data_IF_115953695718
#
_entry.id   IF_115953695718
#
_cell.length_a   1.000
_cell.length_b   1.000
_cell.length_c   1.000
_cell.angle_alpha   90.00
_cell.angle_beta   90.00
_cell.angle_gamma   90.00
#
_symmetry.space_group_name_H-M   'P 1'
#
loop_
_entity.id
_entity.type
_entity.pdbx_description
1 polymer ?
#
# COMPACT_ATOMS: atom_id res chain seq x y z
N UNK A 1 39.82 -19.53 -1.03
CA UNK A 1 38.73 -18.78 0.37
C UNK A 1 38.88 -17.18 0.88
N UNK A 2 38.65 -16.31 0.72
CA UNK A 2 38.60 -15.70 1.66
C UNK A 2 38.37 -15.55 3.11
N UNK A 3 39.24 -15.27 4.06
CA UNK A 3 39.57 -15.02 5.41
C UNK A 3 38.03 -14.62 5.73
N UNK A 4 37.41 -15.17 7.05
CA UNK A 4 35.89 -14.91 7.50
C UNK A 4 35.57 -13.33 7.99
N UNK A 5 37.20 -12.36 8.56
CA UNK A 5 37.40 -11.19 8.30
C UNK A 5 37.53 -11.08 7.45
N UNK A 6 38.25 -11.54 6.66
CA UNK A 6 38.56 -10.33 5.17
C UNK A 6 37.18 -10.25 4.28
N UNK A 7 36.26 -11.56 4.42
CA UNK A 7 34.96 -11.20 3.92
C UNK A 7 33.76 -10.04 4.78
N UNK A 8 33.47 -10.13 5.95
CA UNK A 8 33.07 -8.84 6.87
C UNK A 8 33.83 -8.06 6.46
N UNK A 9 34.79 -7.22 6.50
CA UNK A 9 35.91 -6.61 6.17
C UNK A 9 35.00 -5.53 4.93
N UNK A 10 35.58 -6.53 3.37
CA UNK A 10 35.18 -6.08 2.39
C UNK A 10 33.32 -6.17 2.21
N UNK A 11 32.44 -6.58 3.24
CA UNK A 11 31.11 -6.14 2.75
C UNK A 11 30.83 -5.36 3.48
N UNK A 12 31.58 -4.85 4.66
CA UNK A 12 31.16 -3.46 5.14
C UNK A 12 31.97 -2.56 4.56
N UNK A 13 32.89 -2.59 3.62
CA UNK A 13 33.64 -1.43 3.21
C UNK A 13 32.53 -1.23 1.63
N UNK A 14 32.30 -2.11 1.47
CA UNK A 14 31.35 -2.06 0.24
C UNK A 14 29.77 -1.71 0.36
N UNK A 15 29.36 -1.91 1.39
CA UNK A 15 27.98 -1.32 2.04
C UNK A 15 28.34 0.42 2.32
N UNK A 16 29.36 0.67 2.79
CA UNK A 16 30.20 2.18 3.25
C UNK A 16 30.18 3.07 2.00
N UNK A 17 30.36 2.84 0.75
CA UNK A 17 30.59 2.76 -0.58
C UNK A 17 29.33 3.24 -1.02
N UNK A 18 28.14 1.84 -1.23
CA UNK A 18 27.14 1.84 -1.09
C UNK A 18 26.30 2.92 -1.00
N UNK A 19 26.34 3.40 0.44
CA UNK A 19 25.30 4.37 0.74
C UNK A 19 26.17 6.21 0.52
N UNK A 20 27.37 6.17 0.14
CA UNK A 20 28.12 7.32 -0.21
C UNK A 20 27.41 7.67 -1.67
N UNK A 21 27.39 6.57 -2.28
CA UNK A 21 26.69 6.58 -4.09
C UNK A 21 25.14 6.79 -3.63
N UNK A 22 24.64 6.30 -3.02
CA UNK A 22 23.51 6.90 -2.72
C UNK A 22 22.98 8.63 -2.88
N UNK A 23 23.69 8.58 -1.14
CA UNK A 23 23.69 10.42 -1.16
C UNK A 23 23.94 11.24 -2.29
N UNK A 24 24.94 10.82 -3.41
CA UNK A 24 25.45 11.54 -4.29
C UNK A 24 24.09 11.56 -5.63
N UNK A 25 23.75 10.45 -5.85
CA UNK A 25 22.74 10.05 -6.47
C UNK A 25 21.64 10.88 -6.36
N UNK A 26 20.89 10.83 -4.68
CA UNK A 26 19.51 11.19 -4.21
C UNK A 26 19.79 12.86 -4.19
N UNK A 27 20.94 13.37 -4.05
CA UNK A 27 21.25 14.74 -3.88
C UNK A 27 20.80 15.72 -5.40
N UNK A 28 21.02 14.83 -6.70
CA UNK A 28 20.89 14.87 -8.11
C UNK A 28 19.47 14.46 -8.58
N UNK A 29 18.67 13.77 -7.56
CA UNK A 29 17.26 13.75 -7.82
C UNK A 29 16.77 14.49 -7.31
N UNK A 30 16.92 15.01 -5.66
CA UNK A 30 16.13 16.32 -5.57
C UNK A 30 16.16 17.49 -6.06
N UNK A 31 17.55 17.90 -6.77
CA UNK A 31 17.81 19.26 -7.52
C UNK A 31 17.09 19.04 -8.68
N UNK A 32 16.96 18.03 -9.49
CA UNK A 32 15.52 18.07 -10.76
C UNK A 32 14.67 17.44 -9.79
N UNK A 33 13.81 17.31 -8.84
CA UNK A 33 12.42 17.76 -8.40
C UNK A 33 12.24 18.72 -8.10
N UNK A 34 13.46 19.98 -7.47
CA UNK A 34 13.25 21.20 -7.26
C UNK A 34 13.34 22.00 -8.08
N UNK A 35 14.15 21.55 -9.28
CA UNK A 35 13.84 22.51 -10.59
C UNK A 35 13.01 22.12 -11.26
N UNK A 36 12.53 21.59 -11.72
CA UNK A 36 11.21 21.17 -12.32
C UNK A 36 10.07 21.87 -12.15
N UNK A 37 9.95 22.79 -13.08
CA UNK A 37 8.53 24.12 -13.34
C UNK A 37 6.84 23.04 -13.70
N UNK A 38 7.01 22.06 -13.85
CA UNK A 38 5.66 21.24 -14.51
C UNK A 38 5.20 20.95 -13.01
N UNK A 39 3.67 20.98 -13.60
CA UNK A 39 2.78 20.86 -12.26
C UNK A 39 2.59 19.15 -12.07
N UNK A 40 3.24 18.68 -12.92
CA UNK A 40 3.56 17.11 -12.44
C UNK A 40 3.85 16.81 -10.84
N UNK A 41 3.11 15.84 -10.22
CA UNK A 41 3.80 15.40 -8.69
C UNK A 41 4.44 14.68 -8.77
N UNK A 42 4.68 13.73 -9.67
CA UNK A 42 6.19 13.35 -9.69
C UNK A 42 6.61 13.12 -11.58
N UNK A 43 8.44 13.37 -10.47
CA UNK A 43 8.94 13.40 -12.23
C UNK A 43 9.13 12.31 -12.64
N UNK A 44 9.09 11.45 -13.86
CA UNK A 44 9.84 9.88 -13.87
C UNK A 44 11.36 10.19 -14.55
N UNK A 45 12.01 9.50 -14.35
CA UNK A 45 13.42 9.07 -14.85
C UNK A 45 13.47 8.69 -16.46
N UNK A 46 13.66 9.24 -17.42
CA UNK A 46 13.70 8.63 -18.36
C UNK A 46 15.10 8.59 -18.75
N UNK A 47 15.81 9.20 -18.18
CA UNK A 47 17.34 9.52 -18.36
C UNK A 47 18.00 7.64 -18.27
N UNK A 48 18.84 7.69 -19.02
CA UNK A 48 18.77 6.12 -18.80
C UNK A 48 20.15 5.70 -18.14
N UNK A 49 20.97 6.41 -18.50
CA UNK A 49 22.16 6.71 -17.58
C UNK A 49 21.88 7.48 -15.74
N UNK A 50 21.28 8.04 -15.40
CA UNK A 50 20.47 8.06 -13.94
C UNK A 50 19.79 6.60 -13.66
N UNK A 51 18.82 6.35 -14.56
CA UNK A 51 18.13 5.59 -14.15
C UNK A 51 18.71 3.83 -13.87
N UNK A 52 19.34 3.53 -14.48
CA UNK A 52 20.94 2.52 -14.15
C UNK A 52 21.66 2.82 -12.94
N UNK A 53 21.93 3.72 -12.81
CA UNK A 53 22.52 4.51 -11.24
C UNK A 53 21.79 4.04 -10.22
N UNK A 54 20.40 4.59 -10.59
CA UNK A 54 19.36 4.04 -9.96
C UNK A 54 19.22 2.44 -9.52
N UNK A 55 19.07 1.86 -9.84
CA UNK A 55 19.15 0.68 -10.35
C UNK A 55 20.49 -0.41 -9.46
N UNK A 56 21.23 0.21 -9.92
CA UNK A 56 22.38 -0.37 -8.89
C UNK A 56 22.85 0.11 -7.52
N UNK A 57 21.91 1.37 -7.06
CA UNK A 57 22.10 1.38 -5.92
C UNK A 57 21.24 1.09 -5.10
N UNK A 58 20.19 1.12 -5.76
CA UNK A 58 18.70 0.60 -4.52
C UNK A 58 18.19 -0.26 -5.33
N UNK A 59 18.04 -0.85 -6.56
CA UNK A 59 17.66 -1.90 -6.75
C UNK A 59 17.68 -3.45 -6.15
N UNK A 60 18.29 -3.25 -5.03
CA UNK A 60 18.65 -4.39 -3.41
C UNK A 60 19.40 -5.90 -4.50
N UNK A 61 19.09 -6.03 -5.65
CA UNK A 61 19.83 -7.01 -5.86
C UNK A 61 19.42 -7.07 -7.89
N UNK A 62 19.18 -6.11 -7.99
CA UNK A 62 18.84 -6.08 -10.01
C UNK A 62 20.29 -6.12 -10.52
N UNK A 63 20.84 -6.80 -11.28
CA UNK A 63 21.85 -6.34 -12.21
C UNK A 63 21.48 -6.48 -13.22
N UNK A 64 21.75 -4.98 -13.87
CA UNK A 64 21.37 -4.53 -15.31
C UNK A 64 22.25 -5.31 -16.05
N UNK A 65 23.46 -5.74 -15.77
CA UNK A 65 25.16 -6.29 -16.37
C UNK A 65 24.45 -7.57 -17.12
N UNK A 66 24.16 -8.36 -16.01
CA UNK A 66 23.09 -9.50 -15.96
C UNK A 66 21.75 -9.90 -16.64
N UNK A 67 21.20 -8.65 -17.04
CA UNK A 67 19.62 -8.61 -17.26
C UNK A 67 19.53 -9.05 -18.77
N UNK A 68 18.99 -10.33 -18.91
CA UNK A 68 18.66 -10.54 -20.34
C UNK A 68 17.50 -9.00 -21.29
N UNK A 69 17.15 -8.54 -20.38
CA UNK A 69 16.43 -7.02 -21.09
C UNK A 69 16.51 -5.92 -20.47
N UNK A 70 16.68 -4.67 -21.19
CA UNK A 70 16.56 -3.49 -20.24
C UNK A 70 15.76 -3.64 -19.37
N UNK A 71 15.91 -3.62 -18.43
CA UNK A 71 15.63 -3.13 -16.78
C UNK A 71 14.39 -1.82 -17.09
N UNK A 72 14.79 -0.87 -18.03
CA UNK A 72 13.88 0.06 -17.86
C UNK A 72 12.35 -0.33 -19.04
N UNK A 73 12.74 -1.50 -19.68
CA UNK A 73 11.60 -1.61 -20.27
C UNK A 73 10.44 -2.57 -19.16
N UNK A 74 11.12 -2.88 -18.04
CA UNK A 74 10.01 -3.62 -16.74
C UNK A 74 10.22 -2.71 -15.50
N UNK A 75 10.84 -1.91 -15.29
CA UNK A 75 10.57 -0.52 -13.94
C UNK A 75 10.37 0.46 -14.90
N UNK A 76 9.80 1.08 -14.10
CA UNK A 76 9.78 2.62 -13.90
C UNK A 76 10.15 3.52 -12.43
N UNK A 77 10.88 4.30 -12.61
CA UNK A 77 11.69 5.00 -11.39
C UNK A 77 10.98 6.68 -11.57
N UNK A 78 10.86 7.29 -10.66
CA UNK A 78 9.89 8.20 -10.42
C UNK A 78 10.61 9.39 -8.97
N UNK A 79 10.57 10.21 -8.76
CA UNK A 79 10.46 10.92 -7.55
C UNK A 79 9.62 12.18 -7.39
N UNK A 80 8.38 11.94 -6.04
CA UNK A 80 7.64 12.84 -6.38
C UNK A 80 8.44 14.07 -5.17
N UNK A 81 7.79 14.79 -5.78
CA UNK A 81 7.87 16.22 -5.42
C UNK A 81 7.78 17.08 -4.05
N UNK A 82 6.85 17.08 -3.40
CA UNK A 82 5.92 17.15 -2.27
C UNK A 82 6.94 16.48 -1.00
N UNK A 83 7.80 15.13 -1.22
CA UNK A 83 8.10 14.05 -0.50
C UNK A 83 9.75 14.09 -0.78
N UNK A 84 10.32 14.54 -1.92
CA UNK A 84 11.32 13.92 -2.26
C UNK A 84 11.34 12.09 -2.40
N UNK A 85 10.57 11.47 -2.38
CA UNK A 85 10.06 10.50 -2.33
C UNK A 85 10.56 9.26 -3.70
N UNK A 86 11.61 8.85 -3.25
CA UNK A 86 11.85 7.70 -4.50
C UNK A 86 11.15 6.66 -4.81
N UNK A 87 10.46 6.35 -5.65
CA UNK A 87 9.75 5.35 -6.07
C UNK A 87 10.11 4.82 -7.35
N UNK A 88 10.65 3.43 -7.64
CA UNK A 88 11.23 2.40 -7.97
C UNK A 88 10.01 1.37 -7.97
N UNK A 89 9.08 1.18 -9.62
CA UNK A 89 8.33 -0.26 -9.56
C UNK A 89 8.26 -0.59 -11.15
N UNK A 90 7.67 -2.12 -10.65
CA UNK A 90 7.64 -2.57 -12.38
C UNK A 90 6.34 -2.20 -12.82
N UNK A 91 6.31 -2.30 -13.94
CA UNK A 91 4.93 -2.18 -14.86
C UNK A 91 3.63 -2.55 -14.64
N UNK A 92 3.97 -3.62 -14.35
CA UNK A 92 2.90 -4.78 -13.39
C UNK A 92 2.66 -5.65 -14.04
N UNK A 93 1.80 -6.73 -13.46
CA UNK A 93 1.57 -7.91 -13.94
C UNK A 93 0.04 -8.02 -14.11
N UNK A 94 -0.95 -8.85 -15.10
CA UNK A 94 -2.31 -8.93 -14.96
C UNK A 94 -2.44 -10.31 -14.67
N UNK A 95 -3.28 -10.16 -13.56
CA UNK A 95 -3.61 -11.66 -12.96
C UNK A 95 -5.51 -12.17 -12.95
N UNK A 96 -5.55 -13.13 -13.43
CA UNK A 96 -6.76 -13.66 -13.58
C UNK A 96 -6.98 -14.12 -12.35
N UNK A 97 -7.94 -13.37 -11.28
CA UNK A 97 -8.49 -13.80 -10.20
C UNK A 97 -9.24 -14.27 -9.31
N UNK A 98 -9.83 -14.91 -8.40
CA UNK A 98 -10.63 -15.30 -8.01
C UNK A 98 -11.18 -15.00 -6.37
N UNK A 99 -12.06 -14.25 -5.91
CA UNK A 99 -12.41 -14.05 -4.81
C UNK A 99 -12.42 -15.48 -3.55
N UNK A 100 -11.80 -15.03 -2.37
CA UNK A 100 -11.38 -16.09 -1.74
C UNK A 100 -13.01 -17.07 -0.89
N UNK A 101 -14.16 -16.11 -1.37
CA UNK A 101 -15.30 -16.97 -0.58
C UNK A 101 -16.29 -16.75 -1.51
N UNK A 102 -16.51 -16.15 -2.43
CA UNK A 102 -17.67 -16.55 -3.50
C UNK A 102 -16.50 -17.07 -4.83
N UNK A 103 -15.83 -17.49 -4.91
CA UNK A 103 -14.93 -17.64 -6.10
C UNK A 103 -15.12 -16.63 -7.04
N UNK A 104 -15.33 -15.42 -6.97
CA UNK A 104 -15.78 -14.42 -7.89
C UNK A 104 -14.68 -13.92 -9.26
N UNK A 105 -14.54 -14.40 -10.42
CA UNK A 105 -13.94 -13.65 -10.89
C UNK A 105 -13.36 -12.65 -11.20
N UNK A 106 -12.26 -11.92 -11.21
CA UNK A 106 -11.91 -10.98 -11.84
C UNK A 106 -10.38 -10.34 -12.03
N UNK A 107 -10.22 -9.40 -12.88
CA UNK A 107 -8.54 -8.93 -12.98
C UNK A 107 -8.47 -8.21 -12.32
N UNK A 108 -6.83 -8.47 -11.62
CA UNK A 108 -6.19 -7.46 -11.15
C UNK A 108 -4.79 -7.31 -11.52
N UNK A 109 -4.65 -5.62 -11.92
CA UNK A 109 -3.39 -5.40 -11.95
C UNK A 109 -2.31 -5.60 -10.90
N UNK A 110 -1.35 -5.90 -10.61
CA UNK A 110 -0.33 -6.32 -9.95
C UNK A 110 0.68 -5.37 -10.05
N UNK A 111 1.46 -4.35 -9.02
CA UNK A 111 2.55 -2.98 -9.36
C UNK A 111 3.10 -3.80 -7.14
N UNK A 112 4.43 -4.02 -7.80
CA UNK A 112 5.46 -4.02 -6.79
C UNK A 112 6.05 -2.45 -6.82
N UNK A 113 5.93 -1.89 -5.21
CA UNK A 113 6.92 -0.73 -5.20
C UNK A 113 7.70 -0.89 -4.25
N UNK A 114 8.99 -0.10 -4.42
CA UNK A 114 9.90 0.20 -3.69
C UNK A 114 10.55 1.48 -3.32
N UNK A 115 10.12 1.99 -2.57
CA UNK A 115 9.76 3.97 -2.11
C UNK A 115 10.51 4.00 -0.56
N UNK A 116 11.63 4.18 -1.63
CA UNK A 116 12.57 5.12 -0.15
C UNK A 116 11.62 6.88 0.22
N UNK A 117 11.46 6.46 1.80
CA UNK A 117 10.75 7.83 1.51
C UNK A 117 11.32 8.44 3.15
N UNK A 118 12.21 9.96 2.64
CA UNK A 118 12.85 10.23 3.31
C UNK A 118 12.79 11.05 4.75
N UNK A 119 14.08 10.37 5.76
CA UNK A 119 13.75 10.37 7.21
C UNK A 119 12.72 9.14 7.63
N UNK A 120 12.77 8.01 6.44
CA UNK A 120 12.05 7.20 7.12
C UNK A 120 13.38 5.82 6.96
N UNK A 121 13.23 5.63 5.38
CA UNK A 121 13.99 4.14 5.07
C UNK A 121 13.08 3.71 3.79
N UNK A 122 13.57 2.45 3.08
CA UNK A 122 13.13 1.85 1.99
C UNK A 122 11.30 0.93 2.61
N UNK A 123 10.43 1.68 2.23
CA UNK A 123 8.93 0.95 2.08
C UNK A 123 8.52 -0.24 0.73
N UNK A 124 8.01 -1.43 1.15
CA UNK A 124 7.77 -1.94 0.28
C UNK A 124 6.10 -1.82 0.01
N UNK A 125 5.83 -2.09 -0.54
CA UNK A 125 4.55 -1.80 -1.48
C UNK A 125 4.14 -3.28 -2.29
N UNK A 126 2.84 -3.46 -2.30
CA UNK A 126 2.28 -4.01 -3.14
C UNK A 126 0.63 -3.34 -3.12
N UNK A 127 0.47 -3.00 -4.94
CA UNK A 127 -1.10 -2.36 -5.31
C UNK A 127 -1.51 -3.45 -6.28
N UNK A 128 -2.80 -3.36 -5.99
CA UNK A 128 -3.37 -4.31 -6.92
C UNK A 128 -4.82 -3.30 -7.13
N UNK A 129 -4.51 -2.69 -9.12
CA UNK A 129 -5.66 -2.42 -9.23
C UNK A 129 -6.90 -2.94 -10.27
N UNK A 130 -8.04 -2.70 -9.81
CA UNK A 130 -9.45 -3.12 -10.54
C UNK A 130 -10.11 -1.81 -10.89
N UNK A 131 -10.46 -2.13 -12.53
CA UNK A 131 -11.08 -1.10 -12.97
C UNK A 131 -10.48 0.07 -13.64
N UNK A 132 -11.45 1.11 -13.49
CA UNK A 132 -11.02 2.44 -13.79
C UNK A 132 -10.37 3.21 -12.26
N UNK A 133 -9.34 3.69 -12.38
CA UNK A 133 -8.59 3.83 -11.29
C UNK A 133 -8.93 5.68 -11.42
N UNK A 134 -9.14 6.32 -12.98
CA UNK A 134 -8.76 7.61 -13.20
C UNK A 134 -9.07 8.35 -13.44
N UNK A 135 -10.73 8.26 -13.46
CA UNK A 135 -12.27 8.87 -13.88
C UNK A 135 -12.95 8.82 -12.32
N UNK A 136 -13.94 9.54 -12.08
CA UNK A 136 -14.73 9.80 -11.03
C UNK A 136 -14.67 8.86 -9.41
N UNK A 137 -15.34 8.64 -9.07
CA UNK A 137 -14.76 7.86 -7.49
C UNK A 137 -13.99 6.80 -7.78
N UNK A 138 -13.01 6.56 -6.78
CA UNK A 138 -11.90 5.20 -6.98
C UNK A 138 -12.12 4.60 -4.89
N UNK A 139 -12.58 3.53 -4.93
CA UNK A 139 -12.65 2.83 -3.48
C UNK A 139 -10.90 2.63 -3.34
N UNK A 140 -10.50 3.04 -2.43
CA UNK A 140 -9.06 3.37 -1.69
C UNK A 140 -8.86 2.25 -0.29
N UNK A 141 -8.08 1.15 -0.18
CA UNK A 141 -7.90 0.60 0.60
C UNK A 141 -6.35 0.33 0.99
N UNK A 142 -6.19 0.88 2.00
CA UNK A 142 -4.81 0.36 2.23
C UNK A 142 -4.33 -0.55 3.32
N UNK A 143 -3.86 -1.56 3.41
CA UNK A 143 -3.44 -2.43 4.91
C UNK A 143 -1.89 -2.33 5.21
N UNK A 144 -1.52 -2.42 6.33
CA UNK A 144 -0.14 -2.33 6.75
C UNK A 144 -0.40 -4.21 7.27
N UNK A 145 0.84 -4.58 6.66
CA UNK A 145 1.03 -6.04 7.12
C UNK A 145 0.87 -6.57 8.28
N UNK A 146 0.43 -7.64 8.18
CA UNK A 146 -0.06 -8.32 9.48
C UNK A 146 0.54 -9.46 9.99
N UNK A 147 1.78 -10.38 9.89
CA UNK A 147 2.46 -11.87 9.22
C UNK A 147 1.31 -12.61 9.69
N UNK A 148 0.77 -12.17 11.42
CA UNK A 148 -0.21 -13.43 12.38
C UNK A 148 -1.57 -13.88 11.67
N UNK A 149 -2.07 -12.85 10.74
CA UNK A 149 -3.22 -12.67 10.24
C UNK A 149 -3.05 -13.37 9.26
N UNK A 150 -2.46 -12.79 8.17
CA UNK A 150 -2.30 -13.40 6.97
C UNK A 150 -1.49 -14.37 6.49
N UNK A 151 -0.50 -14.99 7.67
CA UNK A 151 0.56 -16.21 7.12
C UNK A 151 -0.60 -17.24 8.53
N UNK A 152 -0.96 -17.15 9.30
CA UNK A 152 -1.08 -18.08 10.43
C UNK A 152 -2.57 -17.95 10.63
N UNK A 153 -3.86 -17.13 9.72
CA UNK A 153 -5.17 -16.91 9.71
C UNK A 153 -5.28 -16.64 11.06
N UNK A 154 -4.76 -15.82 11.89
CA UNK A 154 -4.45 -15.66 13.36
C UNK A 154 -6.00 -15.06 13.41
N UNK A 155 -6.68 -15.57 14.37
CA UNK A 155 -8.08 -14.54 14.53
C UNK A 155 -8.29 -13.49 15.82
N UNK A 156 -6.67 -13.47 16.37
CA UNK A 156 -6.72 -12.18 17.58
C UNK A 156 -6.70 -11.11 16.69
N UNK A 157 -6.82 -10.71 15.38
CA UNK A 157 -7.11 -9.15 14.72
C UNK A 157 -7.95 -10.01 13.19
N UNK A 158 -8.28 -8.73 13.14
CA UNK A 158 -9.34 -8.72 11.48
C UNK A 158 -8.38 -8.19 10.35
N UNK A 159 -7.50 -7.93 10.11
CA UNK A 159 -6.79 -7.60 8.93
C UNK A 159 -6.52 -8.36 8.00
N UNK A 160 -6.47 -9.83 8.00
CA UNK A 160 -7.03 -10.64 6.43
C UNK A 160 -8.44 -10.52 6.32
N UNK A 161 -9.41 -10.41 7.23
CA UNK A 161 -10.83 -10.40 7.03
C UNK A 161 -10.87 -9.08 6.02
N UNK A 162 -10.70 -7.90 6.59
CA UNK A 162 -10.56 -6.63 6.12
C UNK A 162 -9.89 -6.62 4.85
N UNK A 163 -8.72 -7.48 4.38
CA UNK A 163 -8.21 -7.83 3.34
C UNK A 163 -9.18 -8.73 2.19
N UNK A 164 -9.58 -9.89 2.63
CA UNK A 164 -10.78 -10.24 2.30
C UNK A 164 -12.01 -9.87 2.03
N UNK A 165 -12.44 -8.69 2.48
CA UNK A 165 -14.01 -7.86 2.25
C UNK A 165 -13.24 -6.88 0.78
N UNK A 166 -12.42 -6.61 0.74
CA UNK A 166 -12.08 -5.40 -0.15
C UNK A 166 -11.80 -6.09 -1.23
N UNK A 167 -11.23 -7.39 -1.74
CA UNK A 167 -10.85 -8.55 -2.49
C UNK A 167 -12.48 -8.89 -3.06
N UNK A 168 -13.23 -9.47 -2.08
CA UNK A 168 -14.79 -9.74 -2.51
C UNK A 168 -15.55 -8.41 -3.14
N UNK A 169 -15.38 -7.26 -2.25
CA UNK A 169 -15.79 -6.03 -3.15
C UNK A 169 -15.00 -5.71 -4.65
N UNK A 170 -14.06 -5.66 -4.76
CA UNK A 170 -13.39 -5.76 -6.00
C UNK A 170 -14.34 -6.67 -7.41
N UNK A 171 -14.03 -7.72 -7.02
CA UNK A 171 -14.77 -9.11 -7.75
C UNK A 171 -16.08 -8.46 -8.03
N UNK A 172 -16.53 -8.23 -7.20
CA UNK A 172 -18.39 -7.69 -7.20
C UNK A 172 -18.61 -6.69 -8.19
N UNK A 173 -17.83 -5.32 -8.05
CA UNK A 173 -17.95 -4.39 -8.82
C UNK A 173 -17.23 -4.95 -10.49
N UNK A 174 -16.65 -5.58 -10.34
CA UNK A 174 -15.22 -5.94 -11.49
C UNK A 174 -15.51 -7.37 -11.99
N UNK A 175 -16.63 -8.40 -12.31
CA UNK A 175 -16.80 -9.46 -12.44
C UNK A 175 -15.85 -9.92 -13.48
N UNK A 176 -15.24 -10.65 -14.08
CA UNK A 176 -14.82 -10.81 -15.32
C UNK A 176 -15.55 -12.28 -15.85
N UNK A 177 -16.05 -12.54 -17.25
CA UNK A 177 -16.22 -13.88 -17.69
C UNK A 177 -15.53 -13.63 -18.52
N UNK A 178 -14.41 -14.75 -18.19
CA UNK A 178 -13.33 -15.58 -19.16
C UNK A 178 -13.96 -16.14 -20.22
N UNK A 179 -13.52 -16.50 -21.51
CA UNK A 179 -13.79 -17.52 -22.40
C UNK A 179 -12.94 -18.87 -22.25
N UNK A 180 -13.61 -19.86 -22.85
CA UNK A 180 -13.67 -20.99 -22.85
C UNK A 180 -12.15 -21.06 -23.58
N UNK A 181 -11.17 -22.09 -23.01
CA UNK A 181 -10.22 -22.20 -23.65
C UNK A 181 -9.42 -23.41 -23.66
N UNK A 182 -8.91 -24.16 -24.16
CA UNK A 182 -8.46 -25.67 -24.36
C UNK A 182 -7.07 -25.85 -23.71
N UNK A 183 -6.29 -24.67 -23.52
CA UNK A 183 -5.10 -24.46 -23.04
C UNK A 183 -4.95 -23.53 -22.06
N UNK A 184 -3.85 -23.81 -21.27
CA UNK A 184 -3.02 -22.52 -20.29
C UNK A 184 -2.12 -20.84 -21.07
N UNK A 185 -1.75 -22.03 -22.13
CA UNK A 185 -1.05 -20.87 -23.26
C UNK A 185 -1.65 -19.69 -23.61
N UNK A 186 -2.64 -19.98 -24.19
CA UNK A 186 -4.17 -19.47 -24.76
C UNK A 186 -5.07 -18.30 -24.00
N UNK A 187 -5.13 -19.09 -22.20
CA UNK A 187 -5.63 -18.26 -21.24
C UNK A 187 -4.52 -17.11 -20.87
N UNK A 188 -3.62 -17.39 -20.62
CA UNK A 188 -2.70 -16.43 -19.88
C UNK A 188 -2.54 -15.31 -21.57
N UNK A 189 -2.48 -15.36 -22.67
CA UNK A 189 -2.46 -14.85 -23.20
C UNK A 189 -3.44 -13.67 -23.59
N UNK A 190 -4.37 -14.21 -23.47
CA UNK A 190 -6.42 -13.13 -23.38
C UNK A 190 -6.14 -12.41 -21.89
N UNK A 191 -5.47 -13.33 -20.50
CA UNK A 191 -4.99 -12.08 -19.38
C UNK A 191 -4.00 -11.28 -19.57
N UNK A 192 -2.97 -11.43 -20.22
CA UNK A 192 -2.52 -10.21 -20.88
C UNK A 192 -2.93 -9.41 -21.45
N UNK A 193 -3.71 -9.71 -22.52
CA UNK A 193 -4.41 -8.55 -23.31
C UNK A 193 -5.37 -7.93 -22.84
N UNK A 194 -5.92 -8.12 -21.74
CA UNK A 194 -7.36 -7.21 -20.79
C UNK A 194 -7.08 -6.26 -20.52
N UNK A 195 -5.18 -6.24 -20.33
CA UNK A 195 -4.76 -4.60 -20.04
C UNK A 195 -3.98 -3.92 -20.53
N UNK A 196 -3.75 -2.37 -20.96
CA UNK A 196 -3.16 -1.48 -22.30
C UNK A 196 -2.23 -0.44 -21.19
N UNK A 197 -1.31 -0.79 -21.08
CA UNK A 197 0.02 0.39 -20.54
C UNK A 197 0.27 1.12 -21.46
N UNK A 198 -0.67 2.29 -21.54
CA UNK A 198 -0.15 3.59 -22.22
C UNK A 198 0.13 4.99 -21.54
N UNK A 199 0.74 5.79 -21.83
CA UNK A 199 1.23 7.24 -21.51
C UNK A 199 0.30 6.95 -19.97
N UNK A 200 1.28 5.82 -19.39
CA UNK A 200 1.93 6.02 -17.50
C UNK A 200 0.35 5.15 -17.16
N UNK A 201 -0.57 4.86 -17.85
CA UNK A 201 -1.76 4.45 -17.20
C UNK A 201 -2.16 2.78 -17.54
N UNK A 202 -2.76 2.53 -16.89
CA UNK A 202 -3.19 0.98 -16.68
C UNK A 202 -4.24 0.83 -16.96
N UNK A 203 -4.72 0.69 -18.59
CA UNK A 203 -6.23 0.63 -18.95
C UNK A 203 -6.74 -0.63 -19.18
N UNK A 204 -7.57 -1.37 -18.36
CA UNK A 204 -8.53 -2.59 -18.58
C UNK A 204 -9.84 -2.08 -19.37
N UNK A 205 -9.53 -3.06 -20.38
CA UNK A 205 -10.74 -3.23 -21.36
C UNK A 205 -11.97 -3.48 -20.74
N UNK A 206 -12.22 -4.07 -19.57
CA UNK A 206 -13.62 -4.10 -18.75
C UNK A 206 -13.22 -3.59 -17.66
N UNK A 207 -13.88 -1.78 -17.88
CA UNK A 207 -13.48 -1.21 -16.44
C UNK A 207 -13.94 -1.54 -15.42
N UNK A 208 -15.35 -2.52 -15.29
CA UNK A 208 -16.63 -2.25 -14.33
C UNK A 208 -16.87 -0.94 -13.41
N UNK A 209 -17.73 -1.10 -12.72
CA UNK A 209 -18.80 -0.30 -12.37
C UNK A 209 -18.01 0.70 -11.55
N UNK A 210 -16.78 0.62 -10.64
CA UNK A 210 -15.93 1.32 -9.97
C UNK A 210 -14.66 0.68 -9.76
N UNK A 211 -13.60 2.07 -10.11
CA UNK A 211 -12.49 1.16 -10.13
C UNK A 211 -12.04 0.94 -8.67
N UNK A 212 -11.01 0.66 -8.41
CA UNK A 212 -10.32 0.10 -6.77
C UNK A 212 -9.37 -0.51 -6.95
N UNK A 213 -8.24 0.16 -5.76
CA UNK A 213 -7.16 0.38 -5.45
C UNK A 213 -6.85 -0.38 -3.93
N UNK A 214 -6.37 -1.40 -4.06
CA UNK A 214 -5.90 -2.28 -2.77
C UNK A 214 -4.38 -1.89 -2.68
N UNK A 215 -3.95 -1.16 -1.50
CA UNK A 215 -1.95 -1.02 -1.36
C UNK A 215 -2.05 -1.93 0.26
N UNK A 216 -1.46 -2.96 -0.43
CA UNK A 216 -0.61 -3.16 1.31
C UNK A 216 0.55 -3.11 1.06
N UNK A 217 0.78 -2.63 2.45
CA UNK A 217 2.44 -2.11 2.74
C UNK A 217 3.24 -3.37 3.70
N UNK A 218 4.21 -4.08 3.12
CA UNK A 218 4.93 -5.36 3.88
C UNK A 218 5.80 -4.86 4.78
N UNK A 219 6.46 -3.60 4.68
CA UNK A 219 7.05 -3.10 5.68
C UNK A 219 6.48 -2.27 6.80
N UNK A 220 5.10 -2.69 6.45
CA UNK A 220 4.57 -2.06 8.11
C UNK A 220 3.99 -2.88 8.77
N UNK A 221 4.23 -4.27 9.17
CA UNK A 221 3.87 -5.05 9.72
C UNK A 221 4.22 -4.92 11.25
N UNK A 222 3.23 -5.05 11.82
CA UNK A 222 3.07 -4.60 13.70
C UNK A 222 3.25 -2.96 13.78
N UNK A 223 2.12 -2.43 12.48
CA UNK A 223 2.39 -0.81 12.41
C UNK A 223 3.55 -0.32 12.22
N UNK A 224 4.48 -1.01 11.46
CA UNK A 224 5.96 -0.02 11.21
C UNK A 224 6.94 -0.66 11.58
N UNK A 225 8.37 -0.28 11.27
CA UNK A 225 9.66 -0.54 11.61
C UNK A 225 9.85 0.35 12.64
N UNK A 226 9.47 1.14 13.09
CA UNK A 226 9.80 2.51 14.09
C UNK A 226 10.67 3.16 13.19
N UNK A 227 10.82 4.71 13.91
CA UNK A 227 11.78 5.78 13.27
C UNK A 227 13.11 5.59 14.09
N UNK A 228 13.77 6.03 13.40
CA UNK A 228 15.33 6.15 13.90
C UNK A 228 15.76 7.63 13.63
N UNK A 229 16.09 8.19 14.43
CA UNK A 229 16.40 9.65 13.81
C UNK A 229 17.73 9.40 13.25
N UNK A 230 17.74 10.49 12.39
CA UNK A 230 18.88 10.53 11.26
C UNK A 230 19.83 9.21 10.87
N UNK A 231 18.69 8.09 10.78
CA UNK A 231 19.15 7.05 9.88
C UNK A 231 19.16 6.75 8.65
N UNK A 232 19.66 6.27 7.87
CA UNK A 232 19.49 5.42 6.84
C UNK A 232 19.03 4.35 6.86
N UNK A 233 17.91 3.46 6.50
CA UNK A 233 17.66 2.71 6.77
C UNK A 233 17.11 1.52 5.38
N UNK A 234 18.04 0.66 5.24
CA UNK A 234 17.73 -0.33 3.63
C UNK A 234 16.47 -1.08 4.24
N UNK A 235 16.43 -1.75 5.15
CA UNK A 235 15.86 -3.02 5.19
C UNK A 235 14.76 -2.34 6.60
N UNK A 236 13.33 -1.77 6.19
CA UNK A 236 12.40 -1.43 7.58
C UNK A 236 11.43 -3.03 8.13
N UNK A 237 11.63 -4.22 6.56
CA UNK A 237 11.03 -4.77 6.62
C UNK A 237 11.42 -5.99 7.73
N UNK A 238 12.57 -6.27 8.36
CA UNK A 238 13.13 -6.91 9.21
C UNK A 238 13.23 -5.85 10.34
N UNK A 239 13.04 -4.49 10.64
CA UNK A 239 12.92 -3.93 11.90
C UNK A 239 11.26 -4.25 12.71
N UNK A 240 10.25 -4.18 11.51
CA UNK A 240 9.61 -4.22 11.48
C UNK A 240 8.51 -5.71 11.85
N UNK A 241 9.85 -7.04 11.73
CA UNK A 241 9.43 -7.53 11.87
C UNK A 241 9.90 -8.19 12.93
N UNK A 242 11.15 -8.11 13.74
CA UNK A 242 11.60 -7.79 15.08
C UNK A 242 10.89 -7.45 16.32
N UNK A 243 9.99 -5.88 15.80
CA UNK A 243 9.42 -5.60 16.29
C UNK A 243 8.07 -6.09 16.73
N UNK A 244 7.00 -6.17 16.24
CA UNK A 244 6.47 -7.31 15.73
C UNK A 244 6.17 -8.40 16.71
N UNK A 245 7.17 -9.77 16.97
CA UNK A 245 7.52 -10.44 17.49
C UNK A 245 7.98 -10.21 18.86
N UNK A 246 8.50 -9.19 19.22
CA UNK A 246 8.92 -8.51 20.68
C UNK A 246 7.55 -7.99 21.54
N UNK A 247 6.53 -7.45 20.84
CA UNK A 247 5.50 -7.17 20.92
C UNK A 247 4.75 -8.18 21.87
N UNK A 248 4.48 -9.43 20.98
CA UNK A 248 3.30 -10.21 21.55
C UNK A 248 4.06 -11.30 21.74
N UNK A 249 5.32 -11.18 22.58
CA UNK A 249 6.33 -11.82 23.60
C UNK A 249 5.98 -11.31 24.88
N UNK A 250 6.11 -10.05 25.15
CA UNK A 250 5.68 -9.03 26.35
C UNK A 250 4.46 -9.09 26.35
N UNK A 251 3.10 -9.08 25.66
CA UNK A 251 2.29 -9.33 25.72
C UNK A 251 1.70 -10.23 26.54
N UNK A 252 2.06 -11.74 25.90
CA UNK A 252 2.08 -12.75 26.40
C UNK A 252 2.36 -13.31 27.52
N UNK A 253 3.91 -13.10 27.73
CA UNK A 253 4.66 -13.18 29.08
C UNK A 253 4.32 -12.43 30.32
N UNK A 254 4.54 -10.69 30.29
CA UNK A 254 4.10 -10.10 30.74
C UNK A 254 2.59 -9.80 30.91
N UNK A 255 1.87 -10.20 30.24
CA UNK A 255 0.64 -9.77 30.22
C UNK A 255 0.27 -7.98 30.06
N UNK A 256 1.29 -7.67 29.58
CA UNK A 256 0.98 -6.00 29.05
C UNK A 256 -0.33 -5.54 27.81
N UNK A 257 -0.61 -4.63 27.60
CA UNK A 257 -1.79 -4.26 26.64
C UNK A 257 -0.89 -4.49 25.15
N UNK A 258 -1.72 -4.13 24.16
CA UNK A 258 -0.68 -4.15 22.77
C UNK A 258 0.22 -2.64 22.79
N UNK A 259 -0.16 -1.95 22.94
CA UNK A 259 0.62 -0.43 23.14
C UNK A 259 1.60 -0.33 24.34
N UNK A 260 1.27 -1.37 25.41
CA UNK A 260 2.35 -1.88 26.37
C UNK A 260 3.38 -2.58 25.96
N UNK A 261 2.91 -3.40 24.99
CA UNK A 261 4.07 -4.55 24.64
C UNK A 261 5.31 -3.80 23.51
N UNK A 262 4.72 -3.12 23.16
CA UNK A 262 5.85 -2.29 21.93
C UNK A 262 6.40 -1.53 23.17
N UNK A 263 5.90 -0.58 23.90
CA UNK A 263 6.79 0.15 25.53
C UNK A 263 8.13 -0.76 25.95
N UNK A 264 6.96 -2.26 25.96
CA UNK A 264 8.28 -3.03 27.01
C UNK A 264 9.01 -3.18 26.19
N UNK A 265 9.82 -3.21 25.16
CA UNK A 265 10.93 -3.87 24.20
C UNK A 265 11.41 -2.17 23.46
N UNK A 266 10.62 -1.12 24.24
CA UNK A 266 11.74 0.67 24.49
C UNK A 266 11.35 1.18 22.96
N UNK A 267 10.00 0.75 22.58
CA UNK A 267 9.67 1.62 20.87
C UNK A 267 8.34 2.13 21.07
N UNK A 268 7.77 2.74 20.62
CA UNK A 268 6.53 3.62 20.84
C UNK A 268 5.45 3.20 20.00
N UNK A 269 4.39 2.40 20.47
CA UNK A 269 3.46 2.02 19.62
C UNK A 269 2.67 2.10 18.23
N UNK A 270 2.86 3.09 17.88
CA UNK A 270 2.75 3.47 16.03
C UNK A 270 3.61 4.49 15.66
N UNK A 271 4.67 3.81 15.08
CA UNK A 271 6.00 4.86 14.97
C UNK A 271 5.53 5.44 13.49
N UNK A 272 4.64 4.79 12.23
CA UNK A 272 3.94 6.10 11.49
C UNK A 272 3.23 7.19 11.50
N UNK A 273 3.43 7.69 12.89
CA UNK A 273 2.55 9.05 12.87
C UNK A 273 3.95 9.86 13.59
N UNK A 274 5.25 8.96 13.64
CA UNK A 274 6.64 9.81 13.75
C UNK A 274 7.05 10.57 12.45
N UNK A 275 8.54 11.35 12.68
CA UNK A 275 8.91 12.08 11.65
C UNK A 275 7.71 12.72 11.15
N UNK A 276 6.62 13.64 11.93
CA UNK A 276 5.94 14.50 10.82
C UNK A 276 4.84 13.35 9.83
N UNK A 277 4.52 12.10 10.83
CA UNK A 277 3.68 11.25 9.83
C UNK A 277 4.27 10.45 8.80
N UNK A 278 5.66 10.51 8.36
CA UNK A 278 5.72 10.20 7.30
C UNK A 278 5.82 8.42 6.82
N UNK A 279 5.47 7.72 8.11
CA UNK A 279 5.00 6.41 7.53
C UNK A 279 3.25 6.28 6.63
N UNK A 280 2.51 7.43 6.92
CA UNK A 280 1.56 7.82 6.61
C UNK A 280 1.48 8.11 4.84
N UNK A 281 2.25 8.75 4.87
CA UNK A 281 2.52 9.12 3.43
C UNK A 281 2.88 8.76 2.13
N UNK A 282 3.14 7.00 2.64
CA UNK A 282 3.32 6.02 1.36
C UNK A 282 2.12 5.54 0.52
N UNK A 283 0.87 6.28 0.79
CA UNK A 283 0.24 5.71 0.62
C UNK A 283 -0.38 7.09 -0.83
N UNK A 284 -0.66 8.14 -0.28
CA UNK A 284 -0.55 9.55 -1.47
C UNK A 284 0.35 9.51 -2.20
N UNK A 285 1.96 8.93 -1.79
CA UNK A 285 2.38 8.89 -2.92
C UNK A 285 2.31 8.33 -3.96
N UNK A 286 1.98 6.98 -4.27
CA UNK A 286 2.00 5.79 -4.42
C UNK A 286 0.81 6.37 -5.46
N UNK A 287 -0.54 7.03 -4.73
CA UNK A 287 -1.64 7.19 -5.51
C UNK A 287 -1.53 8.38 -6.73
N UNK A 288 -0.19 9.48 -6.04
CA UNK A 288 0.37 10.36 -7.18
C UNK A 288 0.70 10.03 -8.24
N UNK A 289 2.02 8.66 -7.99
CA UNK A 289 2.43 7.86 -9.43
C UNK A 289 1.89 7.71 -10.02
N UNK A 290 0.64 6.57 -9.53
CA UNK A 290 -0.36 6.33 -10.09
C UNK A 290 -1.52 7.13 -11.30
N UNK A 291 -1.03 8.51 -10.47
CA UNK A 291 -2.40 9.60 -11.24
C UNK A 291 -3.61 9.07 -10.95
N UNK A 292 -3.63 8.63 -10.09
CA UNK A 292 -5.37 7.85 -9.28
C UNK A 292 -5.83 9.07 -8.71
N UNK A 293 -7.38 9.16 -9.59
CA UNK A 293 -8.48 10.08 -9.41
C UNK A 293 -8.10 10.72 -7.69
N UNK A 294 -8.65 11.81 -7.77
CA UNK A 294 -8.72 12.93 -6.37
C UNK A 294 -9.79 12.46 -5.91
N UNK A 295 -10.86 11.99 -5.88
CA UNK A 295 -11.88 11.61 -5.78
C UNK A 295 -12.33 10.04 -4.77
N UNK A 296 -11.85 9.55 -3.64
CA UNK A 296 -11.86 8.40 -3.07
C UNK A 296 -12.88 8.43 -2.02
N UNK A 297 -13.31 7.22 -2.16
CA UNK A 297 -14.35 6.03 -1.15
C UNK A 297 -13.17 5.84 -0.11
N UNK A 298 -12.63 5.80 0.58
CA UNK A 298 -11.85 5.46 1.18
C UNK A 298 -11.88 4.70 2.42
N UNK A 299 -11.91 3.63 2.25
CA UNK A 299 -12.48 2.35 3.42
C UNK A 299 -11.62 2.01 4.47
N UNK A 300 -11.67 2.93 5.36
CA UNK A 300 -11.20 2.95 6.73
C UNK A 300 -11.27 3.12 7.70
N UNK A 301 -10.64 2.71 9.29
CA UNK A 301 -11.38 3.53 9.98
C UNK A 301 -10.34 4.37 10.81
N UNK A 302 -8.89 4.39 10.42
CA UNK A 302 -7.68 5.26 11.15
C UNK A 302 -8.01 6.73 10.27
N UNK A 303 -8.02 7.70 11.36
CA UNK A 303 -7.99 9.36 10.95
C UNK A 303 -6.50 9.72 10.15
N UNK A 304 -5.62 9.35 10.95
CA UNK A 304 -4.26 9.32 10.21
C UNK A 304 -3.87 9.01 8.99
N UNK A 305 -4.24 7.85 8.67
CA UNK A 305 -4.37 7.64 7.13
C UNK A 305 -5.28 8.66 6.36
N UNK A 306 -6.45 8.97 6.57
CA UNK A 306 -7.02 10.05 6.00
C UNK A 306 -6.41 11.54 5.80
N UNK A 307 -6.06 11.85 7.25
CA UNK A 307 -5.64 12.91 7.43
C UNK A 307 -4.51 13.26 6.46
N UNK A 308 -3.54 12.35 5.89
CA UNK A 308 -2.33 12.54 5.28
C UNK A 308 -3.28 12.22 3.46
N UNK A 309 -4.03 11.37 3.49
CA UNK A 309 -4.78 11.73 1.86
C UNK A 309 -5.15 13.17 1.43
N UNK A 310 -5.77 13.79 2.64
CA UNK A 310 -6.78 15.09 2.82
C UNK A 310 -5.91 16.22 2.34
N UNK A 311 -4.01 15.99 3.00
CA UNK A 311 -3.06 17.01 2.85
C UNK A 311 -2.08 16.82 1.49
N UNK A 312 -2.62 15.95 0.66
CA UNK A 312 -1.88 15.58 -0.38
C UNK A 312 -3.29 15.87 -1.35
N UNK A 313 -4.27 16.48 -1.00
CA UNK A 313 -5.68 16.73 -1.99
C UNK A 313 -6.39 16.36 -2.18
N UNK A 314 -6.49 15.00 -1.61
CA UNK A 314 -7.55 13.94 -2.33
C UNK A 314 -8.68 14.54 -1.05
N UNK A 315 -10.02 14.02 -2.00
CA UNK A 315 -11.29 14.43 -1.50
C UNK A 315 -11.42 12.68 -0.99
N UNK A 316 -12.50 12.82 0.49
CA UNK A 316 -12.80 11.34 0.97
C UNK A 316 -13.90 11.77 1.12
N UNK A 317 -14.00 10.45 0.81
CA UNK A 317 -15.71 9.77 1.24
C UNK A 317 -14.92 8.79 2.50
N UNK A 318 -15.21 8.71 3.39
CA UNK A 318 -15.31 7.57 4.67
C UNK A 318 -16.07 6.57 4.61
N UNK A 319 -15.83 4.82 4.18
CA UNK A 319 -16.70 4.36 4.48
C UNK A 319 -16.06 3.37 5.88
N UNK A 320 -16.48 2.99 6.62
CA UNK A 320 -16.19 2.11 7.68
C UNK A 320 -16.06 1.02 7.39
N UNK A 321 -14.91 0.29 7.63
CA UNK A 321 -14.66 -1.12 7.57
C UNK A 321 -14.50 -1.64 8.53
N UNK A 322 -15.92 -2.61 9.43
CA UNK A 322 -15.18 -3.20 10.88
C UNK A 322 -14.84 -4.32 10.62
N UNK A 323 -14.68 -5.09 9.51
CA UNK A 323 -14.58 -6.70 9.17
C UNK A 323 -14.90 -7.50 10.07
N UNK A 324 -14.93 -9.05 10.29
CA UNK A 324 -15.41 -9.90 11.17
C UNK A 324 -14.53 -9.96 12.74
N UNK A 325 -14.93 -9.91 13.67
CA UNK A 325 -14.52 -10.04 15.13
C UNK A 325 -14.82 -10.87 16.02
N UNK A 326 -14.32 -12.00 16.08
CA UNK A 326 -14.51 -13.23 16.78
C UNK A 326 -13.88 -12.89 18.51
N UNK A 327 -14.46 -13.88 19.27
CA UNK A 327 -14.21 -14.00 20.54
C UNK A 327 -12.62 -14.01 20.63
N UNK A 328 -11.52 -14.25 20.05
CA UNK A 328 -10.36 -14.42 19.84
C UNK A 328 -9.70 -13.55 19.63
N UNK A 329 -10.29 -12.30 19.03
CA UNK A 329 -9.68 -10.92 18.67
C UNK A 329 -10.79 -9.92 18.69
N UNK A 330 -11.21 -10.23 20.11
CA UNK A 330 -12.49 -9.38 20.48
C UNK A 330 -11.52 -7.79 21.26
N UNK A 331 -10.54 -8.61 22.18
CA UNK A 331 -9.76 -7.91 22.91
C UNK A 331 -8.30 -7.04 22.19
N UNK A 332 -8.26 -7.54 21.46
CA UNK A 332 -7.02 -7.08 20.00
C UNK A 332 -7.80 -6.07 19.66
N UNK A 333 -8.88 -6.20 19.03
CA UNK A 333 -10.09 -4.86 18.92
C UNK A 333 -10.28 -3.51 19.38
N UNK A 334 -10.74 -4.12 21.07
CA UNK A 334 -10.58 -2.95 21.50
C UNK A 334 -9.88 -2.15 21.66
N UNK A 335 -8.19 -3.06 21.91
CA UNK A 335 -7.30 -2.59 22.38
C UNK A 335 -6.89 -1.63 21.19
N UNK A 336 -6.90 -1.66 19.94
CA UNK A 336 -6.62 -1.20 18.34
C UNK A 336 -7.42 0.11 18.22
N UNK A 337 -8.86 -0.20 18.91
CA UNK A 337 -9.45 1.00 18.80
C UNK A 337 -9.41 2.05 19.94
N UNK A 338 -8.98 1.82 21.06
CA UNK A 338 -8.82 2.79 22.04
C UNK A 338 -7.43 3.26 22.12
N UNK A 339 -6.43 2.17 21.69
CA UNK A 339 -4.84 2.73 21.86
C UNK A 339 -4.52 3.14 20.84
N UNK A 340 -5.14 2.78 19.13
CA UNK A 340 -4.28 3.08 18.06
C UNK A 340 -5.90 4.10 16.98
N UNK A 341 -6.71 4.50 17.69
CA UNK A 341 -7.84 4.58 16.54
C UNK A 341 -8.19 3.97 15.41
N UNK A 342 -7.95 2.47 15.14
CA UNK A 342 -7.76 1.96 14.23
C UNK A 342 -9.31 1.28 14.37
N UNK A 343 -9.59 1.36 15.21
CA UNK A 343 -11.59 1.02 14.84
C UNK A 343 -12.39 1.39 15.72
N UNK A 344 -13.78 1.64 14.74
CA UNK A 344 -14.26 2.34 16.01
C UNK A 344 -14.70 1.62 16.99
N UNK A 345 -15.28 1.76 18.32
CA UNK A 345 -15.63 0.91 19.59
C UNK A 345 -16.98 0.77 19.65
N UNK A 346 -17.67 1.00 18.81
CA UNK A 346 -19.17 1.08 18.92
C UNK A 346 -19.61 -0.39 18.97
N UNK A 347 -18.71 -1.45 19.05
CA UNK A 347 -18.88 -2.35 20.25
C UNK A 347 -19.76 -3.56 19.14
N UNK A 348 -20.59 -3.27 18.08
CA UNK A 348 -21.19 -4.35 17.65
C UNK A 348 -20.35 -5.44 16.20
N UNK A 349 -20.30 -6.75 17.04
CA UNK A 349 -19.65 -7.63 16.46
C UNK A 349 -20.74 -8.37 15.06
N UNK A 350 -20.13 -7.35 14.05
CA UNK A 350 -20.54 -7.78 12.43
C UNK A 350 -19.67 -9.46 12.05
N UNK A 351 -21.16 -10.50 10.95
CA UNK A 351 -20.33 -11.05 10.54
C UNK A 351 -19.39 -10.08 9.21
N UNK A 352 -18.60 -11.33 8.65
CA UNK A 352 -18.39 -10.88 7.32
C UNK A 352 -19.20 -10.89 6.19
N UNK A 353 -20.10 -11.63 5.94
CA UNK A 353 -21.15 -11.53 5.10
C UNK A 353 -21.96 -9.99 4.97
N UNK A 354 -22.18 -9.71 6.41
CA UNK A 354 -23.08 -9.00 6.83
C UNK A 354 -22.05 -7.16 6.66
N UNK A 355 -20.92 -7.56 6.37
CA UNK A 355 -20.00 -6.15 6.53
C UNK A 355 -20.19 -6.28 4.92
N UNK A 356 -19.44 -7.06 4.63
CA UNK A 356 -19.61 -7.18 2.95
C UNK A 356 -20.84 -6.75 2.20
N UNK A 357 -22.15 -6.85 2.49
CA UNK A 357 -22.98 -6.88 1.71
C UNK A 357 -23.61 -5.13 2.37
N UNK A 358 -23.28 -4.26 3.68
CA UNK A 358 -23.36 -3.14 3.88
C UNK A 358 -22.58 -2.28 3.24
N UNK A 359 -21.19 -2.53 2.99
CA UNK A 359 -20.20 -1.60 2.31
C UNK A 359 -20.50 -1.36 0.57
N UNK A 360 -20.94 -2.85 0.48
CA UNK A 360 -21.26 -2.59 -1.06
C UNK A 360 -22.29 -1.92 -1.01
N UNK A 361 -23.51 -1.93 -0.34
CA UNK A 361 -24.73 -0.68 -0.11
C UNK A 361 -24.23 0.58 -0.13
N UNK A 362 -23.23 1.19 1.02
CA UNK A 362 -22.26 2.22 0.67
C UNK A 362 -21.86 2.78 -0.36
N UNK A 363 -20.94 1.76 -0.77
CA UNK A 363 -20.03 2.18 -2.28
C UNK A 363 -21.22 2.87 -3.12
N UNK A 364 -22.17 1.96 -3.15
CA UNK A 364 -23.39 1.93 -4.49
C UNK A 364 -23.74 3.25 -4.79
N UNK A 365 -24.28 3.21 -2.93
CA UNK A 365 -25.17 4.84 -2.61
C UNK A 365 -23.99 6.00 -2.71
N UNK A 366 -22.84 5.92 -2.93
CA UNK A 366 -21.49 6.96 -3.30
C UNK A 366 -21.30 7.22 -4.65
N UNK A 367 -21.64 5.89 -5.81
CA UNK A 367 -21.70 5.88 -6.59
C UNK A 367 -22.63 6.39 -7.31
N UNK A 368 -23.63 6.45 -6.97
CA UNK A 368 -25.40 7.38 -7.72
C UNK A 368 -25.16 8.33 -7.29
N UNK A 369 -24.87 9.06 -6.44
CA UNK A 369 -24.78 10.19 -6.45
C UNK A 369 -23.49 10.96 -7.39
N UNK A 370 -22.79 10.49 -7.90
CA UNK A 370 -21.73 11.38 -9.03
C UNK A 370 -22.71 10.84 -10.67
N UNK A 371 -23.64 9.83 -10.86
CA UNK A 371 -23.94 9.96 -12.03
C UNK A 371 -25.26 10.41 -11.85
N UNK A 372 -25.82 10.72 -10.92
CA UNK A 372 -27.44 11.45 -10.95
C UNK A 372 -27.52 13.17 -10.35
N UNK A 373 -28.04 14.24 -11.19
CA UNK A 373 -28.29 15.31 -10.75
C UNK A 373 -27.14 16.65 -10.11
N UNK A 374 -26.79 17.22 -11.16
CA UNK A 374 -26.45 18.95 -10.72
C UNK A 374 -27.72 19.42 -10.25
N UNK A 375 -27.96 19.25 -8.72
CA UNK A 375 -28.91 19.77 -7.90
C UNK A 375 -29.07 19.31 -6.63
N UNK A 376 -28.73 20.49 -5.93
CA UNK A 376 -28.58 20.54 -4.27
C UNK A 376 -27.59 19.49 -3.82
N UNK A 377 -26.19 19.96 -3.61
CA UNK A 377 -25.84 20.05 -2.54
C UNK A 377 -26.39 19.74 -1.68
N UNK A 378 -26.97 19.73 -0.23
CA UNK A 378 -27.15 20.24 0.87
C UNK A 378 -26.95 19.01 1.90
N UNK A 379 -27.12 17.76 2.26
CA UNK A 379 -27.47 16.92 2.75
C UNK A 379 -26.25 15.43 2.97
N UNK A 380 -25.34 15.37 2.73
CA UNK A 380 -24.54 14.92 3.20
C UNK A 380 -23.19 14.86 3.92
N UNK A 381 -22.84 16.20 4.18
CA UNK A 381 -21.79 17.03 5.00
C UNK A 381 -22.03 16.81 6.59
N UNK A 382 -23.46 16.39 6.82
CA UNK A 382 -24.09 16.46 8.48
C UNK A 382 -24.20 14.97 8.82
N UNK A 383 -23.68 13.58 8.13
CA UNK A 383 -24.01 12.60 8.58
C UNK A 383 -22.70 12.03 8.62
N UNK A 384 -21.76 12.27 7.69
CA UNK A 384 -20.09 11.63 7.99
C UNK A 384 -19.42 12.41 9.25
N UNK A 385 -20.07 13.30 9.59
CA UNK A 385 -19.16 14.23 10.94
C UNK A 385 -19.52 13.54 12.49
N UNK A 386 -20.32 12.63 12.52
CA UNK A 386 -20.71 12.32 13.56
C UNK A 386 -20.74 10.95 14.02
N UNK A 387 -19.81 9.84 13.69
CA UNK A 387 -19.33 9.04 14.68
C UNK A 387 -18.28 8.94 14.35
#
# INVERSE_FOLDING_TARGET
MLDIKEQITLGMNNYIKRVERIKTIYVELLEKARTDESEQKVIMISDKDLFDKIIRNFGGALDKDAAKYDLQTLYDIGIHKQTGALIISNKGATLYSLSERTNTPHLVRHIGFYVYMPGLGIEFANVGLVGDIYNGKVVFRTESACTPSFLFASQRCNCRYQWENIRELSAYFNKTEAPTFDNGEDFEKWVQNQLDYRDGKHNFKQKGDIGFIMLHVDTQNGMGSGYTKDEFTFDLFERASIRHRGEYSAEQIHKETMAGGFKAIGLEPDPRGENNSVGYKISPVILDYLGASKELICLTNNPFKMKQLEDFGYKLTRIKMIGAVNMAGAQEAEQRGTEFNHMDIDGENISFESDVERVKQEINRCNRFSQGKKGKSTYIEYLCRKV
#
